data_IF_528958924739
#
_entry.id   IF_528958924739
#
_cell.length_a   1.000
_cell.length_b   1.000
_cell.length_c   1.000
_cell.angle_alpha   90.00
_cell.angle_beta   90.00
_cell.angle_gamma   90.00
#
_symmetry.space_group_name_H-M   'P 1'
#
loop_
_entity.id
_entity.type
_entity.pdbx_description
1 polymer ?
#
# COMPACT_ATOMS: atom_id res chain seq x y z
N UNK A 1 30.76 3.59 19.75
CA UNK A 1 30.27 3.32 18.75
C UNK A 1 29.17 3.87 17.90
N UNK A 2 29.34 4.37 16.52
CA UNK A 2 27.70 4.89 16.60
C UNK A 2 26.59 4.29 16.31
N UNK A 3 25.88 4.75 17.45
CA UNK A 3 24.30 4.28 17.40
C UNK A 3 23.33 4.54 16.04
N UNK A 4 23.07 3.31 15.64
CA UNK A 4 22.79 3.40 14.68
C UNK A 4 20.76 3.77 14.13
N UNK A 5 21.05 5.38 14.57
CA UNK A 5 19.54 5.95 14.76
C UNK A 5 18.85 5.89 13.40
N UNK A 6 19.09 5.65 12.39
CA UNK A 6 18.39 5.09 11.02
C UNK A 6 18.15 3.68 11.65
N UNK A 7 18.20 2.71 12.03
CA UNK A 7 17.60 1.38 12.06
C UNK A 7 16.87 1.64 13.65
N UNK A 8 15.61 1.67 13.24
CA UNK A 8 14.42 0.83 14.30
C UNK A 8 14.31 -0.44 14.13
N UNK A 9 14.66 -0.61 15.64
CA UNK A 9 14.53 -2.23 15.83
C UNK A 9 12.99 -2.92 15.69
N UNK A 10 12.06 -1.90 15.93
CA UNK A 10 10.47 -2.33 16.20
C UNK A 10 10.06 -1.86 14.68
N UNK A 11 10.52 -1.51 13.82
CA UNK A 11 10.16 -1.43 12.57
C UNK A 11 10.77 -2.73 11.75
N UNK A 12 12.30 -3.19 12.08
CA UNK A 12 12.89 -4.45 11.39
C UNK A 12 12.01 -5.77 11.89
N UNK A 13 11.60 -5.53 13.75
CA UNK A 13 10.80 -7.41 14.10
C UNK A 13 9.17 -6.97 12.98
N UNK A 14 8.47 -5.83 13.18
CA UNK A 14 7.61 -5.95 12.17
C UNK A 14 7.81 -6.32 10.85
N UNK A 15 8.63 -5.50 10.29
CA UNK A 15 8.66 -6.02 8.41
C UNK A 15 9.25 -7.31 8.75
N UNK A 16 9.71 -8.21 9.32
CA UNK A 16 10.33 -9.80 9.50
C UNK A 16 8.91 -10.47 9.96
N UNK A 17 8.18 -10.32 10.34
CA UNK A 17 6.57 -10.68 10.48
C UNK A 17 6.39 -10.74 9.27
N UNK A 18 6.28 -10.36 8.42
CA UNK A 18 5.39 -10.26 7.51
C UNK A 18 5.31 -11.05 6.18
N UNK A 19 4.77 -12.25 5.63
CA UNK A 19 5.05 -12.66 4.34
C UNK A 19 5.37 -11.76 2.98
N UNK A 20 6.06 -12.30 2.12
CA UNK A 20 6.81 -11.37 1.12
C UNK A 20 5.83 -10.56 0.54
N UNK A 21 4.64 -11.02 0.40
CA UNK A 21 3.65 -9.81 -0.06
C UNK A 21 2.90 -9.02 1.04
N UNK A 22 3.16 -9.35 2.19
CA UNK A 22 2.76 -8.19 3.11
C UNK A 22 3.81 -7.41 2.95
N UNK A 23 5.09 -7.69 3.36
CA UNK A 23 6.52 -6.70 2.91
C UNK A 23 6.64 -5.52 1.38
N UNK A 24 6.34 -6.61 0.55
CA UNK A 24 6.25 -5.28 -1.13
C UNK A 24 5.38 -4.69 -1.15
N UNK A 25 4.30 -4.70 0.08
CA UNK A 25 2.60 -3.83 -0.07
C UNK A 25 3.21 -2.86 1.10
N UNK A 26 4.31 -2.54 1.72
CA UNK A 26 4.79 -1.62 2.80
C UNK A 26 5.67 -0.19 1.86
N UNK A 27 6.26 -1.27 0.60
CA UNK A 27 6.56 0.15 0.00
C UNK A 27 5.72 0.81 -1.17
N UNK A 28 4.20 0.22 -1.44
CA UNK A 28 3.60 1.17 -2.12
C UNK A 28 2.53 2.00 -1.22
N UNK A 29 2.57 1.29 0.42
CA UNK A 29 2.08 1.80 1.60
C UNK A 29 3.09 3.78 1.44
N UNK A 30 4.67 3.23 1.45
CA UNK A 30 5.29 4.81 1.32
C UNK A 30 5.53 5.21 -0.02
N UNK A 31 5.20 5.23 -1.12
CA UNK A 31 4.64 5.87 -2.06
C UNK A 31 3.33 6.92 -1.83
N UNK A 32 4.38 7.83 -2.39
CA UNK A 32 3.39 8.86 -1.81
C UNK A 32 2.50 9.20 -2.96
N UNK A 33 2.82 8.69 -4.45
CA UNK A 33 1.87 8.77 -5.76
C UNK A 33 0.53 7.93 -5.81
N UNK A 34 0.80 6.10 -4.94
CA UNK A 34 -0.06 5.59 -4.49
C UNK A 34 -0.38 5.86 -3.58
N UNK A 35 -0.71 6.75 -2.38
CA UNK A 35 -1.56 7.06 -1.53
C UNK A 35 -2.19 8.04 -1.86
N UNK A 36 -1.77 9.02 -3.02
CA UNK A 36 -2.99 9.95 -3.48
C UNK A 36 -3.57 9.45 -4.64
N UNK A 37 -3.39 8.65 -5.17
CA UNK A 37 -4.41 7.24 -6.07
C UNK A 37 -5.29 6.69 -5.35
N UNK A 38 -4.59 5.95 -4.09
CA UNK A 38 -5.61 5.14 -3.27
C UNK A 38 -7.17 5.89 -2.53
N UNK A 39 -6.53 7.76 -2.02
CA UNK A 39 -7.38 8.32 -1.26
C UNK A 39 -8.31 8.55 -2.73
N UNK A 40 -7.47 9.11 -3.95
CA UNK A 40 -8.77 9.70 -4.96
C UNK A 40 -10.02 8.77 -5.32
N UNK A 41 -8.76 7.40 -5.21
CA UNK A 41 -10.27 5.96 -5.30
C UNK A 41 -11.15 5.98 -4.26
N UNK A 42 -10.39 6.24 -3.26
CA UNK A 42 -11.67 5.79 -1.85
C UNK A 42 -12.42 7.11 -2.05
N UNK A 43 -12.27 8.27 -2.32
CA UNK A 43 -13.21 9.68 -2.37
C UNK A 43 -14.19 9.36 -3.98
N UNK A 44 -13.84 8.71 -4.73
CA UNK A 44 -14.91 8.82 -5.89
C UNK A 44 -15.75 7.21 -5.65
N UNK A 45 -15.52 6.01 -4.68
CA UNK A 45 -16.07 5.15 -4.19
C UNK A 45 -17.20 6.22 -3.33
N UNK A 46 -17.02 6.37 -2.60
CA UNK A 46 -17.59 7.15 -1.40
C UNK A 46 -18.74 7.96 -1.86
N UNK A 47 -18.65 8.71 -3.05
CA UNK A 47 -19.38 9.11 -3.57
C UNK A 47 -19.92 9.01 -4.78
N UNK A 48 -19.95 7.41 -4.68
CA UNK A 48 -20.71 6.92 -5.80
C UNK A 48 -20.14 6.81 -7.23
N UNK A 49 -19.54 7.79 -7.37
CA UNK A 49 -18.63 8.50 -9.05
C UNK A 49 -18.44 7.46 -9.58
N UNK A 50 -17.74 6.20 -8.93
CA UNK A 50 -17.65 5.15 -9.96
C UNK A 50 -17.96 3.90 -8.86
N UNK A 51 -18.73 2.87 -9.71
CA UNK A 51 -18.69 1.29 -9.21
C UNK A 51 -17.28 1.05 -8.29
N UNK A 52 -17.22 0.40 -6.97
CA UNK A 52 -16.25 0.11 -6.38
C UNK A 52 -15.38 -0.75 -6.61
N UNK A 53 -16.05 -1.85 -7.57
CA UNK A 53 -14.95 -2.87 -8.27
C UNK A 53 -14.73 -2.46 -9.31
N UNK A 54 -15.17 -1.80 -10.25
CA UNK A 54 -14.45 -0.94 -11.49
C UNK A 54 -13.35 -0.16 -10.39
N UNK A 55 -13.26 0.39 -10.02
CA UNK A 55 -12.10 1.58 -9.24
C UNK A 55 -10.75 0.74 -8.74
N UNK A 56 -11.38 -0.38 -7.74
CA UNK A 56 -10.40 -1.53 -7.10
C UNK A 56 -9.61 -2.01 -8.15
N UNK A 57 -9.96 -2.51 -9.25
CA UNK A 57 -9.60 -3.11 -10.41
C UNK A 57 -8.48 -2.21 -10.91
N UNK A 58 -9.21 -1.29 -11.35
CA UNK A 58 -8.26 0.18 -11.80
C UNK A 58 -7.19 0.10 -11.13
N UNK A 59 -7.07 0.64 -9.92
CA UNK A 59 -6.11 0.99 -9.04
C UNK A 59 -4.87 -0.65 -9.14
N UNK A 60 -5.79 -1.47 -8.49
CA UNK A 60 -5.15 -3.00 -9.09
C UNK A 60 -3.97 -2.70 -10.04
N UNK A 61 -4.68 -2.68 -11.28
CA UNK A 61 -3.69 -2.61 -12.82
C UNK A 61 -2.84 -1.49 -13.00
N UNK A 62 -3.23 -0.42 -12.42
CA UNK A 62 -2.49 0.57 -12.11
C UNK A 62 -0.48 0.35 -11.23
N UNK A 63 -1.07 -0.16 -10.30
CA UNK A 63 0.02 -0.23 -9.33
C UNK A 63 0.45 -2.09 -9.21
N UNK A 64 0.12 -2.85 -10.52
CA UNK A 64 0.81 -4.33 -10.40
C UNK A 64 -0.11 -4.87 -9.28
N UNK A 65 -0.79 -4.43 -8.58
CA UNK A 65 -1.30 -5.53 -7.76
C UNK A 65 -2.29 -6.39 -8.03
N UNK A 66 -2.48 -7.67 -7.19
CA UNK A 66 -3.25 -8.88 -7.71
C UNK A 66 -3.60 -9.50 -6.04
N UNK A 67 -5.23 -9.07 -6.34
CA UNK A 67 -5.70 -9.56 -4.69
C UNK A 67 -5.81 -11.04 -5.02
N UNK A 68 -5.72 -11.77 -4.47
CA UNK A 68 -6.03 -13.40 -4.16
C UNK A 68 -7.78 -13.39 -4.06
N UNK A 69 -8.62 -14.11 -4.85
CA UNK A 69 -9.53 -14.20 -4.61
C UNK A 69 -9.80 -14.86 -3.00
#
# INVERSE_FOLDING_TARGET
MPTEYWRSPETIDRLNRLERPGFAAEFLRRNPDYRRDFVRTQRRIARASVDAETARVSLARRWGLRFRP
#
